data_IF_964477047239
#
_entry.id   IF_964477047239
#
_cell.length_a   1.000
_cell.length_b   1.000
_cell.length_c   1.000
_cell.angle_alpha   90.00
_cell.angle_beta   90.00
_cell.angle_gamma   90.00
#
_symmetry.space_group_name_H-M   'P 1'
#
loop_
_entity.id
_entity.type
_entity.pdbx_description
1 polymer ?
#
# COMPACT_ATOMS: atom_id res chain seq x y z
N UNK A 1 7.46 -12.69 -19.27
CA UNK A 1 7.74 -11.45 -19.70
C UNK A 1 6.15 -10.29 -19.81
N UNK A 2 4.87 -11.27 -19.72
CA UNK A 2 3.87 -10.64 -19.80
C UNK A 2 2.94 -10.62 -18.53
N UNK A 3 3.64 -10.14 -17.28
CA UNK A 3 3.04 -10.52 -16.05
C UNK A 3 3.17 -9.35 -15.12
N UNK A 4 3.73 -8.58 -16.05
CA UNK A 4 3.64 -6.73 -14.86
C UNK A 4 2.57 -6.22 -14.90
N UNK A 5 2.29 -5.17 -13.98
CA UNK A 5 1.44 -4.26 -14.25
C UNK A 5 1.80 -3.35 -15.38
N UNK A 6 0.95 -2.92 -16.29
CA UNK A 6 1.23 -1.48 -16.80
C UNK A 6 1.20 -0.34 -16.91
N UNK A 7 1.48 0.74 -17.28
CA UNK A 7 1.44 1.62 -16.44
C UNK A 7 -0.45 2.53 -16.63
N UNK A 8 -1.15 2.95 -16.07
CA UNK A 8 -2.45 3.49 -15.76
C UNK A 8 -2.97 2.91 -14.47
N UNK A 9 -4.49 2.86 -14.79
CA UNK A 9 -5.65 1.92 -13.86
C UNK A 9 -5.66 0.81 -14.66
N UNK A 10 -5.51 -0.39 -14.16
CA UNK A 10 -5.83 -1.95 -14.64
C UNK A 10 -7.58 -2.03 -15.06
N UNK A 11 -8.50 -1.06 -14.51
CA UNK A 11 -9.79 -1.37 -14.50
C UNK A 11 -10.31 -0.15 -15.07
N UNK A 12 -11.80 0.09 -15.02
CA UNK A 12 -12.28 1.20 -15.74
C UNK A 12 -12.53 2.63 -14.57
N UNK A 13 -11.88 1.88 -13.68
CA UNK A 13 -12.24 2.76 -12.16
C UNK A 13 -10.88 3.56 -11.87
N UNK A 14 -11.02 4.82 -12.07
CA UNK A 14 -9.38 5.53 -11.84
C UNK A 14 -9.67 5.97 -10.56
N UNK A 15 -8.11 6.18 -9.85
CA UNK A 15 -8.56 7.39 -8.58
C UNK A 15 -8.81 8.36 -8.84
N UNK A 16 -9.57 8.85 -7.43
CA UNK A 16 -9.80 10.11 -7.31
C UNK A 16 -8.56 11.00 -6.39
N UNK A 17 -9.04 12.68 -6.73
CA UNK A 17 -8.15 13.05 -5.56
C UNK A 17 -7.41 13.04 -3.57
N UNK A 18 -8.96 12.07 -3.33
CA UNK A 18 -8.25 11.73 -1.93
C UNK A 18 -7.85 10.33 -2.26
N UNK A 19 -7.92 9.43 -3.53
CA UNK A 19 -7.26 8.17 -3.36
C UNK A 19 -5.66 8.34 -3.43
N UNK A 20 -5.48 9.38 -4.38
CA UNK A 20 -4.33 9.79 -5.01
C UNK A 20 -3.19 10.17 -3.86
N UNK A 21 -3.99 11.00 -2.21
CA UNK A 21 -3.40 11.44 -1.33
C UNK A 21 -2.50 10.32 -0.67
N UNK A 22 -3.86 8.71 -0.57
CA UNK A 22 -3.29 7.91 0.21
C UNK A 22 -2.39 7.08 -0.59
N UNK A 23 -2.61 6.74 -2.11
CA UNK A 23 -1.58 6.26 -2.83
C UNK A 23 0.26 6.76 -2.72
N UNK A 24 0.05 7.76 -2.42
CA UNK A 24 1.68 8.61 -2.22
C UNK A 24 1.84 8.34 -1.14
N UNK A 25 1.28 8.46 0.01
CA UNK A 25 1.69 8.46 1.08
C UNK A 25 2.41 6.75 1.13
N UNK A 26 1.45 6.08 0.70
CA UNK A 26 1.55 4.07 1.00
C UNK A 26 2.58 4.53 0.10
N UNK A 27 2.90 4.55 -0.82
CA UNK A 27 4.11 4.59 -1.72
C UNK A 27 5.40 5.05 -1.07
N UNK A 28 5.33 6.02 -0.59
CA UNK A 28 6.39 6.83 -0.15
C UNK A 28 7.07 5.82 1.24
N UNK A 29 6.13 5.42 2.19
CA UNK A 29 6.38 4.55 3.05
C UNK A 29 6.66 3.10 2.99
N UNK A 30 6.08 2.45 1.37
CA UNK A 30 6.49 0.88 1.21
C UNK A 30 7.59 1.35 0.55
N UNK A 31 8.26 1.93 -0.11
CA UNK A 31 9.88 2.42 -0.44
C UNK A 31 10.49 2.83 1.04
N UNK A 32 10.73 2.91 1.31
CA UNK A 32 11.36 3.62 3.04
C UNK A 32 11.75 2.40 3.41
N UNK A 33 10.54 1.47 3.97
CA UNK A 33 10.95 0.09 4.74
C UNK A 33 11.16 -0.36 3.85
N UNK A 34 11.34 -0.78 2.77
CA UNK A 34 11.91 -1.89 1.62
C UNK A 34 13.21 -1.47 1.53
N UNK A 35 13.78 0.26 1.18
CA UNK A 35 15.18 -0.03 1.03
C UNK A 35 16.07 -0.35 2.50
N UNK A 36 15.18 -0.47 3.56
CA UNK A 36 15.33 -1.08 5.35
C UNK A 36 15.60 -2.86 4.98
N UNK A 37 15.09 -2.96 3.94
CA UNK A 37 14.54 -5.14 3.93
C UNK A 37 13.82 -5.47 5.03
N UNK A 38 12.82 -4.22 5.76
CA UNK A 38 11.88 -4.56 6.49
C UNK A 38 10.58 -5.68 6.01
N UNK A 39 10.31 -4.89 4.76
CA UNK A 39 9.24 -5.72 3.67
C UNK A 39 8.61 -4.45 2.99
N UNK A 40 7.54 -4.45 1.92
CA UNK A 40 7.68 -3.56 0.61
C UNK A 40 6.35 -3.40 0.54
N UNK A 41 4.87 -3.75 1.38
CA UNK A 41 4.34 -3.07 1.44
C UNK A 41 3.47 -2.47 2.57
N UNK A 42 2.74 -1.28 2.72
CA UNK A 42 2.06 0.10 3.13
C UNK A 42 0.93 0.10 2.91
N UNK A 43 -0.03 0.43 4.30
CA UNK A 43 -1.24 0.83 3.96
C UNK A 43 -0.81 2.05 4.82
N UNK A 44 -2.42 3.72 4.03
CA UNK A 44 -2.23 4.87 4.13
C UNK A 44 -3.73 5.06 4.21
N UNK A 45 -4.47 5.97 5.03
CA UNK A 45 -5.43 6.61 4.95
C UNK A 45 -5.73 8.08 5.84
N UNK A 46 -6.28 8.58 4.87
CA UNK A 46 -6.76 10.09 4.83
C UNK A 46 -4.74 11.01 4.89
N UNK A 47 -4.34 10.60 4.00
CA UNK A 47 -2.69 10.87 3.36
C UNK A 47 -1.47 10.31 4.40
N UNK A 48 -1.69 9.58 5.11
CA UNK A 48 -0.69 8.99 6.28
C UNK A 48 -0.71 7.56 5.95
N UNK A 49 0.54 7.21 6.63
CA UNK A 49 1.08 5.50 6.69
C UNK A 49 0.64 5.13 7.60
N UNK A 50 -0.46 3.76 8.21
CA UNK A 50 -1.08 3.77 9.25
C UNK A 50 -0.37 2.55 9.43
N UNK A 51 -0.33 1.71 8.44
CA UNK A 51 0.36 0.17 8.89
C UNK A 51 1.39 0.23 7.70
N UNK A 52 2.67 -1.07 8.05
CA UNK A 52 3.63 -1.76 7.25
C UNK A 52 3.90 -2.69 7.43
N UNK A 53 4.37 -3.16 6.59
CA UNK A 53 3.90 -5.01 6.34
C UNK A 53 5.38 -5.34 6.91
N UNK A 54 5.23 -6.06 7.63
CA UNK A 54 6.63 -6.65 8.85
C UNK A 54 6.72 -8.28 8.02
N UNK A 55 7.24 -9.06 9.10
CA UNK A 55 7.54 -10.83 8.86
C UNK A 55 6.08 -11.26 8.45
N UNK A 56 5.23 -11.27 9.02
CA UNK A 56 3.79 -11.57 8.57
C UNK A 56 3.82 -11.85 6.89
N UNK A 57 4.00 -10.91 6.66
CA UNK A 57 4.01 -10.57 5.03
C UNK A 57 2.50 -9.91 4.84
N UNK A 58 2.35 -9.48 3.53
CA UNK A 58 1.35 -8.75 2.89
C UNK A 58 -0.30 -9.27 3.56
N UNK A 59 -0.44 -10.46 3.45
CA UNK A 59 -1.45 -10.91 3.89
C UNK A 59 -1.85 -10.82 5.27
N UNK A 60 -0.89 -10.82 6.18
CA UNK A 60 -1.15 -10.73 8.07
C UNK A 60 -1.23 -9.38 8.15
N UNK A 61 -0.65 -8.41 7.24
CA UNK A 61 -0.85 -6.99 7.64
C UNK A 61 -2.09 -6.94 6.67
N UNK A 62 -2.66 -7.13 5.72
CA UNK A 62 -3.98 -7.07 5.67
C UNK A 62 -5.13 -7.52 7.01
N UNK A 63 -4.94 -8.75 7.40
CA UNK A 63 -5.74 -9.28 8.43
C UNK A 63 -5.93 -8.15 9.53
N UNK A 64 -4.57 -7.89 10.00
CA UNK A 64 -4.04 -7.17 11.33
C UNK A 64 -5.02 -5.91 11.15
N UNK A 65 -5.10 -5.24 9.93
CA UNK A 65 -5.54 -3.94 9.24
C UNK A 65 -7.38 -3.90 9.35
N UNK A 66 -7.91 -5.29 8.97
CA UNK A 66 -9.25 -5.45 9.06
C UNK A 66 -9.59 -5.08 10.59
N UNK A 67 -8.99 -5.86 11.58
CA UNK A 67 -9.67 -5.27 13.44
C UNK A 67 -9.11 -4.00 13.61
N UNK A 68 -8.74 -3.06 12.69
CA UNK A 68 -8.23 -1.53 13.33
C UNK A 68 -9.01 -0.79 12.56
N UNK A 69 -9.95 -1.13 11.86
CA UNK A 69 -11.12 -0.58 10.91
C UNK A 69 -13.04 -0.96 11.98
N UNK A 70 -12.55 -1.29 13.28
CA UNK A 70 -13.86 -1.45 13.85
C UNK A 70 -14.54 -0.13 14.38
#
# INVERSE_FOLDING_TARGET
PELTADEGTLTATGPNKSDWRDIEAARKAAKAIGALDIGQAAIAIGGRAVALEGIEGTAGLLDRMRDLRG
#
